data_IF_123968207667
#
_entry.id   IF_123968207667
#
_cell.length_a   1.000
_cell.length_b   1.000
_cell.length_c   1.000
_cell.angle_alpha   90.00
_cell.angle_beta   90.00
_cell.angle_gamma   90.00
#
_symmetry.space_group_name_H-M   'P 1'
#
loop_
_entity.id
_entity.type
_entity.pdbx_description
1 polymer ?
#
# COMPACT_ATOMS: atom_id res chain seq x y z
N UNK A 1 10.20 -0.06 -9.63
CA UNK A 1 11.55 -0.56 -8.88
C UNK A 1 10.90 -2.49 -9.26
N UNK A 2 12.34 -2.55 -10.37
CA UNK A 2 11.93 -3.86 -10.30
C UNK A 2 11.38 -5.23 -9.18
N UNK A 3 10.74 -5.97 -9.93
CA UNK A 3 10.36 -7.11 -9.03
C UNK A 3 11.05 -7.95 -9.02
N UNK A 4 12.32 -8.58 -9.94
CA UNK A 4 12.89 -8.87 -9.87
C UNK A 4 14.40 -8.86 -8.83
N UNK A 5 14.25 -7.32 -8.75
CA UNK A 5 15.42 -6.83 -7.35
C UNK A 5 14.58 -7.04 -6.00
N UNK A 6 13.75 -6.80 -5.93
CA UNK A 6 12.70 -7.00 -4.74
C UNK A 6 12.93 -8.77 -4.28
N UNK A 7 12.54 -9.30 -5.10
CA UNK A 7 12.99 -10.92 -5.06
C UNK A 7 14.19 -11.72 -4.81
N UNK A 8 15.42 -10.97 -5.59
CA UNK A 8 16.53 -11.38 -5.00
C UNK A 8 16.97 -11.04 -3.92
N UNK A 9 16.32 -9.73 -3.49
CA UNK A 9 16.77 -8.78 -1.53
C UNK A 9 16.05 -9.66 -0.92
N UNK A 10 15.01 -10.44 -0.94
CA UNK A 10 13.90 -10.75 -0.12
C UNK A 10 14.83 -12.67 -0.13
N UNK A 11 15.18 -12.84 -0.94
CA UNK A 11 15.61 -14.38 -0.69
C UNK A 11 17.09 -14.38 -0.40
N UNK A 12 17.60 -12.81 -0.25
CA UNK A 12 19.52 -12.76 0.45
C UNK A 12 18.97 -12.41 1.85
N UNK A 13 17.42 -11.89 1.94
CA UNK A 13 17.32 -11.98 3.91
C UNK A 13 16.27 -12.97 4.33
N UNK A 14 15.97 -14.10 3.49
CA UNK A 14 15.15 -15.20 4.18
C UNK A 14 15.94 -15.45 5.07
N UNK A 15 17.69 -16.04 5.12
CA UNK A 15 18.33 -16.55 6.24
C UNK A 15 18.13 -15.39 7.39
N UNK A 16 17.75 -14.42 7.65
CA UNK A 16 17.74 -13.17 8.80
C UNK A 16 16.45 -13.11 9.32
N UNK A 17 15.44 -13.55 8.26
CA UNK A 17 14.01 -13.37 8.80
C UNK A 17 13.88 -14.99 9.64
N UNK A 18 14.08 -15.13 11.05
CA UNK A 18 13.63 -16.19 11.83
C UNK A 18 12.45 -16.28 12.12
N UNK A 19 11.21 -15.49 11.27
CA UNK A 19 9.85 -15.68 11.78
C UNK A 19 9.50 -15.90 10.03
N UNK A 20 9.00 -17.19 9.85
CA UNK A 20 8.59 -17.58 8.59
C UNK A 20 7.17 -16.90 7.98
N UNK A 21 6.51 -16.86 9.34
CA UNK A 21 5.04 -15.94 8.60
C UNK A 21 5.00 -14.67 8.52
N UNK A 22 6.48 -13.71 9.31
CA UNK A 22 6.65 -12.09 8.49
C UNK A 22 7.06 -12.13 7.32
N UNK A 23 8.10 -13.42 6.48
CA UNK A 23 8.55 -13.42 5.29
C UNK A 23 7.16 -13.77 4.33
N UNK A 24 6.19 -14.48 4.56
CA UNK A 24 5.20 -14.50 3.67
C UNK A 24 4.62 -13.58 4.04
N UNK A 25 4.10 -12.90 5.03
CA UNK A 25 3.22 -11.62 4.70
C UNK A 25 4.10 -10.79 3.96
N UNK A 26 5.32 -10.47 4.00
CA UNK A 26 5.98 -9.22 3.00
C UNK A 26 6.22 -9.55 1.77
N UNK A 27 5.96 -10.82 1.18
CA UNK A 27 5.90 -11.16 -0.17
C UNK A 27 4.20 -11.27 -0.43
N UNK A 28 3.49 -11.73 0.49
CA UNK A 28 1.96 -11.29 0.05
C UNK A 28 1.97 -9.68 -0.34
N UNK A 29 2.12 -8.99 0.73
CA UNK A 29 2.53 -7.31 0.47
C UNK A 29 2.69 -6.67 -0.50
N UNK A 30 3.86 -7.41 -1.31
CA UNK A 30 4.76 -7.26 -2.85
C UNK A 30 3.78 -7.45 -3.76
N UNK A 31 3.31 -8.55 -3.68
CA UNK A 31 2.32 -9.25 -5.05
C UNK A 31 1.13 -8.28 -4.67
N UNK A 32 0.46 -7.94 -3.60
CA UNK A 32 -0.33 -7.25 -4.10
C UNK A 32 -0.35 -5.71 -3.83
N UNK A 33 1.12 -5.37 -3.69
CA UNK A 33 1.37 -4.12 -4.58
C UNK A 33 1.24 -3.85 -5.96
N UNK A 34 1.84 -4.74 -6.66
CA UNK A 34 2.11 -5.19 -7.96
C UNK A 34 0.71 -5.35 -8.78
N UNK A 35 0.26 -6.47 -8.13
CA UNK A 35 -1.45 -6.12 -8.92
C UNK A 35 -2.29 -5.16 -8.50
N UNK A 36 -1.68 -4.00 -7.75
CA UNK A 36 -2.61 -2.63 -7.34
C UNK A 36 -2.00 -1.70 -8.43
N UNK A 37 -0.46 -1.78 -8.90
CA UNK A 37 -0.07 -1.57 -9.74
C UNK A 37 -0.41 -1.50 -11.65
N UNK A 38 -1.16 -2.90 -11.92
CA UNK A 38 -1.61 -3.05 -12.87
C UNK A 38 -2.81 -2.97 -12.95
N UNK A 39 -3.56 -2.73 -11.64
CA UNK A 39 -4.78 -2.02 -11.93
C UNK A 39 -4.58 -0.17 -11.97
N UNK A 40 -3.90 0.07 -11.84
CA UNK A 40 -3.35 1.67 -12.15
C UNK A 40 -2.79 1.84 -13.39
N UNK A 41 -2.19 0.72 -14.18
CA UNK A 41 -2.29 0.80 -15.70
C UNK A 41 -3.59 0.53 -16.76
N UNK A 42 -3.98 -0.72 -15.89
CA UNK A 42 -5.45 -0.68 -16.89
C UNK A 42 -6.42 0.99 -16.56
N UNK A 43 -6.45 1.43 -15.33
CA UNK A 43 -7.54 2.76 -15.12
C UNK A 43 -6.85 3.78 -16.55
N UNK A 44 -5.35 3.71 -16.74
CA UNK A 44 -4.63 4.68 -17.09
C UNK A 44 -5.18 4.44 -18.66
N UNK A 45 -5.26 3.43 -18.84
CA UNK A 45 -6.06 3.27 -20.32
C UNK A 45 -7.61 3.87 -20.39
N UNK A 46 -8.18 3.11 -19.60
CA UNK A 46 -9.75 3.86 -19.25
C UNK A 46 -9.57 5.39 -19.48
N UNK A 47 -8.74 6.01 -18.75
CA UNK A 47 -8.47 7.47 -18.97
C UNK A 47 -7.96 7.78 -20.16
N UNK A 48 -7.25 7.27 -21.15
CA UNK A 48 -6.93 7.69 -22.34
C UNK A 48 -7.95 7.43 -23.36
N UNK A 49 -8.92 6.25 -22.95
CA UNK A 49 -10.12 6.32 -23.87
C UNK A 49 -10.92 7.41 -23.40
N UNK A 50 -10.81 7.73 -22.39
CA UNK A 50 -12.19 9.01 -22.26
C UNK A 50 -11.91 10.78 -22.52
N UNK A 51 -10.02 10.78 -22.30
CA UNK A 51 -9.64 11.45 -23.30
C UNK A 51 -9.95 11.90 -24.60
N UNK A 52 -9.56 10.55 -25.20
CA UNK A 52 -10.13 10.68 -26.69
C UNK A 52 -11.90 11.04 -27.21
N UNK A 53 -12.80 10.41 -25.97
CA UNK A 53 -13.84 10.81 -25.92
C UNK A 53 -14.12 12.09 -26.37
N UNK A 54 -13.12 13.18 -24.67
CA UNK A 54 -13.58 14.42 -24.80
C UNK A 54 -13.02 15.00 -25.84
N UNK A 55 -12.07 14.57 -26.27
CA UNK A 55 -11.77 15.49 -28.04
C UNK A 55 -12.66 15.28 -28.95
N UNK A 56 -13.78 14.25 -29.04
CA UNK A 56 -14.62 13.56 -30.31
C UNK A 56 -15.86 14.84 -29.42
N UNK A 57 -16.35 15.15 -28.37
CA UNK A 57 -17.06 15.81 -27.86
C UNK A 57 -17.29 17.35 -27.84
N UNK A 58 -16.16 17.54 -27.88
CA UNK A 58 -15.29 19.19 -28.20
C UNK A 58 -15.13 19.66 -29.93
N UNK A 59 -15.24 18.61 -30.64
CA UNK A 59 -14.62 18.58 -31.95
C UNK A 59 -16.53 18.79 -32.40
N UNK A 60 -17.25 18.36 -31.85
CA UNK A 60 -18.57 18.29 -32.15
C UNK A 60 -19.59 19.54 -32.11
N UNK A 61 -19.07 20.05 -30.66
CA UNK A 61 -19.22 21.53 -30.41
C UNK A 61 -18.55 22.42 -31.31
N UNK A 62 -17.28 22.56 -31.52
CA UNK A 62 -16.76 23.75 -32.70
C UNK A 62 -17.45 23.38 -34.01
N UNK A 63 -18.16 21.90 -34.42
CA UNK A 63 -18.57 21.96 -35.24
C UNK A 63 -20.08 22.74 -35.33
N UNK A 64 -20.56 22.64 -34.54
CA UNK A 64 -21.76 23.12 -34.46
C UNK A 64 -21.75 24.84 -34.63
N UNK A 65 -21.36 25.55 -33.45
CA UNK A 65 -20.48 26.41 -33.90
C UNK A 65 -20.12 27.01 -34.93
N UNK A 66 -19.51 26.24 -36.11
CA UNK A 66 -19.50 26.56 -37.47
C UNK A 66 -20.37 26.96 -38.25
N UNK A 67 -21.21 25.69 -37.89
CA UNK A 67 -22.31 25.21 -39.07
C UNK A 67 -23.85 26.20 -38.59
N UNK A 68 -23.77 26.60 -37.25
CA UNK A 68 -24.70 27.55 -36.81
C UNK A 68 -24.51 28.85 -37.14
N UNK A 69 -23.38 29.63 -37.14
CA UNK A 69 -23.26 30.87 -37.69
C UNK A 69 -23.90 30.72 -39.54
N UNK A 70 -23.43 29.59 -39.89
CA UNK A 70 -23.66 29.81 -41.82
C UNK A 70 -24.94 29.34 -42.08
N UNK A 71 -25.25 28.62 -41.31
CA UNK A 71 -26.83 28.59 -41.17
C UNK A 71 -27.91 29.56 -40.97
N UNK A 72 -27.47 30.32 -40.03
CA UNK A 72 -27.90 32.09 -39.16
C UNK A 72 -27.73 33.18 -41.09
N UNK A 73 -26.52 32.86 -41.38
CA UNK A 73 -26.75 34.04 -42.75
C UNK A 73 -26.74 33.69 -44.15
N UNK A 74 -27.26 32.05 -44.21
CA UNK A 74 -28.24 31.58 -45.28
C UNK A 74 -29.30 30.84 -45.39
N UNK A 75 -30.34 31.89 -44.99
CA UNK A 75 -31.81 31.24 -44.82
C UNK A 75 -32.43 30.97 -46.00
N UNK A 76 -31.90 30.39 -47.19
CA UNK A 76 -33.07 30.16 -48.14
C UNK A 76 -32.83 29.09 -49.31
N UNK A 77 -32.02 27.61 -48.39
CA UNK A 77 -32.21 26.71 -49.66
C UNK A 77 -32.98 25.47 -48.65
N UNK A 78 -33.73 24.74 -49.22
CA UNK A 78 -34.52 23.59 -48.54
C UNK A 78 -34.15 22.34 -48.51
N UNK A 79 -34.01 21.72 -47.84
CA UNK A 79 -34.06 20.19 -47.53
C UNK A 79 -32.62 19.17 -46.72
N UNK A 80 -31.54 19.91 -46.64
CA UNK A 80 -30.42 20.08 -46.06
C UNK A 80 -30.20 19.76 -44.80
N UNK A 81 -30.08 19.08 -43.61
CA UNK A 81 -30.09 19.35 -42.42
C UNK A 81 -29.02 20.27 -42.28
N UNK A 82 -29.07 20.78 -41.19
CA UNK A 82 -27.79 21.96 -41.41
C UNK A 82 -26.77 22.54 -40.32
N UNK A 83 -26.61 20.75 -39.90
CA UNK A 83 -25.47 20.42 -38.91
C UNK A 83 -25.08 19.05 -38.95
N UNK A 84 -24.69 18.09 -40.57
CA UNK A 84 -24.11 16.99 -40.94
C UNK A 84 -23.08 16.58 -40.12
N UNK A 85 -22.14 17.98 -40.18
CA UNK A 85 -20.92 17.13 -39.44
C UNK A 85 -21.08 17.06 -37.68
N UNK A 86 -21.49 18.14 -37.24
CA UNK A 86 -22.02 18.31 -35.56
C UNK A 86 -22.55 16.84 -35.45
N UNK A 87 -23.50 16.81 -36.33
CA UNK A 87 -24.19 14.91 -36.24
C UNK A 87 -23.58 13.59 -36.60
N UNK A 88 -22.54 13.80 -37.27
CA UNK A 88 -21.41 12.81 -37.61
C UNK A 88 -20.14 12.74 -36.42
N UNK A 89 -19.92 14.23 -35.62
CA UNK A 89 -19.09 13.63 -34.13
C UNK A 89 -20.00 13.34 -33.23
N UNK A 90 -20.75 13.35 -33.31
CA UNK A 90 -21.50 12.64 -32.47
C UNK A 90 -22.05 11.30 -32.08
N UNK A 91 -22.22 11.36 -33.51
CA UNK A 91 -22.34 9.45 -33.78
C UNK A 91 -21.15 8.77 -33.26
N UNK A 92 -19.92 9.61 -33.74
CA UNK A 92 -18.37 9.51 -33.69
C UNK A 92 -18.14 8.67 -32.16
N UNK A 93 -18.95 10.02 -31.14
CA UNK A 93 -18.48 9.86 -29.43
C UNK A 93 -19.70 8.75 -29.05
N UNK A 94 -20.49 8.46 -29.97
CA UNK A 94 -21.19 7.45 -29.11
C UNK A 94 -21.09 5.75 -30.03
N UNK A 95 -20.17 5.87 -31.00
CA UNK A 95 -18.90 4.80 -31.23
C UNK A 95 -18.00 4.56 -30.56
N UNK A 96 -17.45 5.87 -29.60
CA UNK A 96 -16.48 5.06 -28.32
C UNK A 96 -16.67 4.10 -27.63
N UNK A 97 -18.17 3.71 -26.84
CA UNK A 97 -18.65 3.29 -26.02
C UNK A 97 -18.06 3.53 -24.56
N UNK A 98 -18.87 3.05 -23.42
CA UNK A 98 -17.81 3.06 -21.77
C UNK A 98 -16.55 2.64 -22.26
N UNK A 99 -15.64 3.88 -21.68
CA UNK A 99 -13.98 3.45 -21.09
C UNK A 99 -13.85 2.60 -20.19
N UNK A 100 -14.77 2.11 -19.68
CA UNK A 100 -14.99 0.81 -18.54
C UNK A 100 -15.63 -0.27 -18.84
N UNK A 101 -14.57 -1.14 -18.84
CA UNK A 101 -15.06 -2.51 -19.26
C UNK A 101 -15.67 -3.57 -18.09
N UNK A 102 -15.95 -4.16 -18.20
CA UNK A 102 -16.43 -5.11 -17.30
C UNK A 102 -15.15 -5.95 -16.31
N UNK A 103 -13.87 -6.01 -17.23
CA UNK A 103 -13.10 -6.38 -17.00
C UNK A 103 -12.32 -5.53 -15.72
N UNK A 104 -12.36 -4.53 -16.12
CA UNK A 104 -12.01 -3.41 -15.30
C UNK A 104 -12.29 -3.44 -14.08
N UNK A 105 -13.81 -3.54 -13.69
CA UNK A 105 -14.37 -3.36 -12.54
C UNK A 105 -14.10 -4.72 -11.68
N UNK A 106 -14.21 -6.10 -12.41
CA UNK A 106 -13.66 -6.99 -12.02
C UNK A 106 -11.94 -6.96 -11.02
N UNK A 107 -11.25 -6.18 -12.02
CA UNK A 107 -9.90 -5.91 -11.62
C UNK A 107 -9.76 -5.35 -10.42
N UNK A 108 -10.64 -4.37 -10.61
CA UNK A 108 -10.86 -3.17 -9.56
C UNK A 108 -11.23 -4.12 -7.94
N UNK A 109 -12.21 -4.43 -8.40
CA UNK A 109 -13.04 -5.65 -6.82
C UNK A 109 -11.90 -6.49 -6.24
N UNK A 110 -11.22 -7.18 -7.55
CA UNK A 110 -10.40 -8.19 -6.91
C UNK A 110 -8.69 -7.37 -5.96
N UNK A 111 -8.49 -6.29 -6.60
CA UNK A 111 -7.65 -5.18 -5.93
C UNK A 111 -7.87 -5.17 -4.77
N UNK A 112 -9.09 -4.15 -4.76
CA UNK A 112 -9.59 -3.59 -3.63
C UNK A 112 -9.93 -5.07 -2.19
N UNK A 113 -10.46 -6.36 -2.49
CA UNK A 113 -10.64 -7.03 -1.91
C UNK A 113 -9.48 -7.65 -1.25
N UNK A 114 -8.20 -7.87 -1.93
CA UNK A 114 -6.82 -7.97 -1.93
C UNK A 114 -6.05 -7.21 -0.70
N UNK A 115 -6.15 -5.93 -0.95
CA UNK A 115 -6.17 -4.66 0.18
C UNK A 115 -6.41 -4.73 1.16
N UNK A 116 -7.49 -4.77 1.02
CA UNK A 116 -8.66 -4.97 2.69
C UNK A 116 -8.44 -6.24 3.37
N UNK A 117 -8.22 -7.60 2.67
CA UNK A 117 -7.67 -8.70 3.41
C UNK A 117 -6.27 -8.75 3.94
N UNK A 118 -5.20 -7.89 3.03
CA UNK A 118 -3.97 -7.73 3.39
C UNK A 118 -3.59 -6.64 4.81
N UNK A 119 -4.88 -5.94 4.77
CA UNK A 119 -4.74 -5.15 5.86
C UNK A 119 -5.15 -5.62 7.37
N UNK A 120 -6.32 -6.74 7.25
CA UNK A 120 -6.42 -7.12 8.33
C UNK A 120 -5.30 -8.36 8.41
N UNK A 121 -4.79 -8.71 7.99
CA UNK A 121 -3.11 -9.70 8.16
C UNK A 121 -2.27 -9.06 9.20
N UNK A 122 -2.29 -7.81 8.43
CA UNK A 122 -1.33 -6.64 8.95
C UNK A 122 -1.27 -6.45 10.32
N UNK A 123 -2.68 -5.83 10.24
CA UNK A 123 -3.45 -5.89 11.61
C UNK A 123 -2.87 -7.23 12.55
N UNK A 124 -3.26 -7.85 12.50
CA UNK A 124 -3.72 -9.16 13.10
C UNK A 124 -2.18 -9.62 13.64
N UNK A 125 -0.81 -9.56 12.98
CA UNK A 125 0.47 -9.78 12.94
C UNK A 125 0.81 -8.72 14.18
N UNK A 126 0.36 -7.52 13.87
CA UNK A 126 0.81 -5.98 14.61
C UNK A 126 0.83 -6.41 16.29
N UNK A 127 -0.67 -7.02 16.09
CA UNK A 127 -1.50 -7.61 17.77
C UNK A 127 -0.75 -8.34 18.50
N UNK A 128 -0.37 -9.35 17.22
CA UNK A 128 0.55 -10.30 18.32
C UNK A 128 1.55 -9.89 18.56
N UNK A 129 2.83 -9.18 17.44
CA UNK A 129 4.21 -8.53 18.01
C UNK A 129 3.61 -7.87 19.18
N UNK A 130 3.21 -7.20 19.36
CA UNK A 130 2.57 -5.93 20.54
C UNK A 130 2.33 -6.84 21.78
N UNK A 131 0.94 -8.05 21.59
CA UNK A 131 1.59 -8.82 22.58
C UNK A 131 2.26 -9.52 23.24
N UNK A 132 3.44 -9.75 22.67
CA UNK A 132 4.95 -10.63 22.69
C UNK A 132 5.48 -9.35 23.37
N UNK A 133 5.64 -8.12 22.74
CA UNK A 133 6.51 -7.47 23.56
C UNK A 133 5.88 -6.91 25.26
N UNK A 134 4.83 -6.98 24.96
CA UNK A 134 4.32 -6.75 26.40
C UNK A 134 4.72 -7.70 27.26
N UNK A 135 4.57 -9.08 26.73
CA UNK A 135 5.00 -10.60 27.74
C UNK A 135 6.52 -10.65 28.10
N UNK A 136 7.27 -10.22 27.39
CA UNK A 136 8.66 -9.85 27.06
C UNK A 136 8.66 -9.06 28.35
N UNK A 137 8.07 -7.72 28.16
CA UNK A 137 8.38 -6.75 29.73
C UNK A 137 8.20 -7.67 31.13
N UNK A 138 7.13 -8.55 31.06
CA UNK A 138 6.71 -9.35 32.33
C UNK A 138 7.98 -10.34 32.78
N UNK A 139 8.11 -11.01 31.14
CA UNK A 139 8.97 -12.10 31.76
C UNK A 139 10.39 -11.79 32.16
N UNK A 140 11.07 -11.12 31.26
CA UNK A 140 12.26 -9.82 31.95
C UNK A 140 12.27 -9.65 33.53
N UNK A 141 11.47 -9.65 34.33
CA UNK A 141 11.11 -8.92 35.54
C UNK A 141 10.97 -10.08 36.40
N UNK A 142 10.13 -11.14 35.47
CA UNK A 142 10.25 -12.92 36.29
C UNK A 142 11.85 -13.58 36.34
N UNK A 143 12.28 -13.25 35.20
CA UNK A 143 13.61 -14.17 35.12
C UNK A 143 15.07 -12.86 35.88
N UNK A 144 14.28 -11.72 36.40
CA UNK A 144 15.48 -11.04 37.20
C UNK A 144 15.34 -11.42 38.48
N UNK A 145 13.90 -11.72 39.11
CA UNK A 145 13.75 -12.08 40.26
C UNK A 145 14.19 -13.81 40.29
N UNK A 146 13.83 -14.23 39.83
CA UNK A 146 14.53 -15.64 39.56
C UNK A 146 15.75 -16.09 40.12
N UNK A 147 16.66 -15.33 38.83
CA UNK A 147 17.53 -15.02 38.84
C UNK A 147 18.64 -14.61 40.94
N UNK A 148 17.89 -13.09 40.56
CA UNK A 148 18.40 -13.19 42.36
C UNK A 148 18.21 -14.04 43.69
N UNK A 149 17.05 -14.62 43.38
CA UNK A 149 16.29 -15.38 44.42
C UNK A 149 17.84 -16.64 44.67
N UNK A 150 17.74 -17.21 43.31
CA UNK A 150 18.68 -18.26 43.23
C UNK A 150 19.99 -17.91 43.68
N UNK A 151 20.58 -16.94 43.30
CA UNK A 151 21.94 -16.52 43.51
C UNK A 151 21.90 -16.31 45.06
N UNK A 152 21.02 -15.52 46.17
CA UNK A 152 20.97 -15.37 47.00
C UNK A 152 21.24 -16.57 47.68
N UNK A 153 20.10 -17.95 47.68
CA UNK A 153 20.19 -18.88 47.97
C UNK A 153 21.25 -19.68 47.90
N UNK A 154 22.16 -19.79 46.62
CA UNK A 154 23.62 -20.07 46.49
C UNK A 154 24.68 -19.53 47.38
N UNK A 155 24.07 -18.66 47.86
CA UNK A 155 25.02 -17.57 48.98
C UNK A 155 24.76 -18.28 50.28
N UNK A 156 23.52 -18.39 50.59
CA UNK A 156 22.72 -18.84 52.23
C UNK A 156 23.55 -20.17 52.13
N UNK A 157 23.57 -20.99 51.27
CA UNK A 157 24.29 -22.29 51.28
C UNK A 157 25.41 -22.43 51.42
N UNK A 158 26.23 -21.75 50.69
CA UNK A 158 27.67 -21.65 50.86
C UNK A 158 28.67 -21.25 51.63
N UNK A 159 27.57 -20.12 52.78
CA UNK A 159 28.31 -19.75 53.97
C UNK A 159 27.80 -21.10 54.94
N UNK A 160 26.63 -21.39 54.68
CA UNK A 160 26.42 -22.70 56.01
C UNK A 160 27.19 -23.73 55.85
N UNK A 161 27.73 -24.28 54.38
CA UNK A 161 28.74 -25.44 54.26
C UNK A 161 30.14 -25.10 54.94
N UNK A 162 30.33 -23.58 54.53
CA UNK A 162 31.98 -23.41 54.82
C UNK A 162 31.71 -22.99 56.62
N UNK A 163 30.66 -23.14 57.43
CA UNK A 163 30.79 -22.67 58.55
C UNK A 163 30.52 -24.00 59.25
N UNK A 164 29.91 -25.05 58.71
CA UNK A 164 30.10 -27.10 58.93
C UNK A 164 31.47 -27.79 59.23
N UNK A 165 32.08 -27.45 58.40
CA UNK A 165 33.70 -27.73 58.08
C UNK A 165 35.08 -27.01 57.92
N UNK A 166 35.69 -27.52 58.91
CA UNK A 166 37.13 -27.04 58.58
C UNK A 166 38.01 -28.18 58.21
N UNK A 167 39.28 -28.74 57.60
CA UNK A 167 40.14 -27.00 56.98
C UNK A 167 39.94 -27.41 55.48
N UNK A 168 41.38 -27.02 54.66
CA UNK A 168 41.99 -26.20 53.43
C UNK A 168 40.85 -26.15 52.21
N UNK A 169 40.18 -26.90 52.23
CA UNK A 169 39.71 -27.45 50.83
C UNK A 169 38.60 -26.21 50.02
N UNK A 170 38.33 -25.31 51.42
CA UNK A 170 37.35 -24.81 51.07
C UNK A 170 37.63 -23.46 50.47
N UNK A 171 38.55 -23.24 50.26
CA UNK A 171 39.34 -21.56 49.43
C UNK A 171 39.64 -22.01 48.21
N UNK A 172 39.64 -23.31 47.17
CA UNK A 172 39.64 -23.37 46.39
C UNK A 172 38.19 -23.53 45.92
N UNK A 173 37.11 -23.96 46.49
CA UNK A 173 35.55 -23.70 46.04
C UNK A 173 34.80 -22.23 46.34
N UNK A 174 35.33 -21.38 47.49
CA UNK A 174 35.06 -20.15 47.34
C UNK A 174 35.67 -19.12 46.16
N UNK A 175 36.78 -20.02 46.01
CA UNK A 175 36.89 -19.07 44.64
C UNK A 175 36.54 -19.35 42.97
N UNK A 176 36.17 -20.77 43.16
CA UNK A 176 35.29 -21.41 41.89
C UNK A 176 33.45 -20.31 42.25
N UNK A 177 33.37 -20.73 43.60
CA UNK A 177 32.06 -19.57 43.24
C UNK A 177 31.72 -18.27 42.90
N UNK A 178 32.97 -17.92 42.67
CA UNK A 178 32.91 -16.29 42.21
C UNK A 178 33.30 -16.08 41.22
N UNK A 179 31.94 -17.16 40.29
CA UNK A 179 31.69 -16.70 39.13
C UNK A 179 31.02 -15.11 39.25
N UNK A 180 31.65 -14.25 38.27
CA UNK A 180 31.08 -12.94 38.39
C UNK A 180 29.44 -12.61 37.94
N UNK A 181 28.93 -12.65 38.95
CA UNK A 181 27.38 -12.00 38.85
C UNK A 181 27.14 -11.36 37.64
N UNK A 182 28.21 -10.25 37.65
CA UNK A 182 27.96 -9.39 36.29
C UNK A 182 27.93 -9.75 34.80
N UNK A 183 28.94 -11.04 34.70
CA UNK A 183 28.71 -12.05 33.55
C UNK A 183 27.37 -12.25 33.12
N UNK A 184 26.82 -13.19 34.45
CA UNK A 184 25.52 -14.00 33.87
C UNK A 184 24.06 -13.02 33.65
N UNK A 185 24.26 -11.99 34.46
CA UNK A 185 23.07 -10.69 34.58
C UNK A 185 23.51 -9.94 33.17
N UNK A 186 24.74 -9.97 32.84
CA UNK A 186 24.71 -8.91 31.10
C UNK A 186 24.36 -9.90 29.84
N UNK A 187 24.87 -11.22 30.44
CA UNK A 187 24.85 -11.75 29.25
C UNK A 187 22.67 -12.68 28.92
N UNK A 188 21.92 -12.51 30.47
CA UNK A 188 20.09 -12.84 30.19
C UNK A 188 20.17 -11.36 29.77
N UNK A 189 20.27 -10.24 30.14
CA UNK A 189 20.23 -8.99 29.89
C UNK A 189 20.45 -8.85 28.44
N UNK A 190 21.24 -9.14 27.53
CA UNK A 190 21.47 -8.83 26.36
C UNK A 190 20.91 -10.23 25.50
N UNK A 191 20.14 -11.18 25.93
CA UNK A 191 19.68 -12.26 24.98
C UNK A 191 18.02 -11.45 25.31
N UNK A 192 17.64 -10.99 26.18
CA UNK A 192 16.15 -9.93 26.52
C UNK A 192 16.59 -8.73 25.48
N UNK A 193 17.45 -7.94 25.32
CA UNK A 193 18.10 -6.86 24.72
C UNK A 193 17.64 -7.16 23.15
N UNK A 194 18.73 -8.03 22.48
CA UNK A 194 18.50 -8.69 21.12
C UNK A 194 17.11 -9.27 21.02
N UNK A 195 16.26 -10.03 21.72
CA UNK A 195 14.86 -10.60 21.07
C UNK A 195 13.87 -9.08 20.96
N UNK A 196 14.26 -8.61 21.93
CA UNK A 196 13.29 -6.60 21.78
C UNK A 196 13.36 -5.95 20.54
N UNK A 197 14.89 -6.03 20.82
CA UNK A 197 15.45 -5.49 19.25
C UNK A 197 14.34 -6.44 18.02
N UNK A 198 14.28 -7.46 18.04
CA UNK A 198 14.07 -8.20 16.83
C UNK A 198 12.35 -7.80 16.70
N UNK A 199 11.85 -8.31 17.77
CA UNK A 199 10.20 -7.71 18.02
C UNK A 199 9.80 -6.35 17.43
N UNK A 200 10.70 -5.40 18.06
CA UNK A 200 10.65 -3.46 17.52
C UNK A 200 10.82 -3.92 16.16
N UNK A 201 11.73 -4.33 15.31
CA UNK A 201 12.01 -4.41 13.83
C UNK A 201 10.82 -5.06 12.99
N UNK A 202 10.75 -6.04 13.77
CA UNK A 202 9.38 -6.55 12.72
C UNK A 202 8.19 -6.04 12.91
N UNK A 203 7.90 -5.53 14.42
CA UNK A 203 6.30 -4.32 14.52
C UNK A 203 6.35 -3.15 13.34
N UNK A 204 7.71 -2.62 13.49
CA UNK A 204 8.22 -1.34 12.64
C UNK A 204 7.72 -1.64 11.06
N UNK A 205 8.47 -2.57 10.28
CA UNK A 205 8.23 -3.09 9.08
C UNK A 205 6.38 -3.35 8.97
N UNK A 206 5.93 -4.27 9.84
CA UNK A 206 4.52 -4.15 9.74
C UNK A 206 3.67 -3.16 9.92
N UNK A 207 3.90 -2.25 10.75
CA UNK A 207 3.06 -0.83 11.32
C UNK A 207 3.35 -0.03 9.52
N UNK A 208 4.51 -0.31 8.93
CA UNK A 208 4.97 0.62 7.58
C UNK A 208 4.01 0.03 6.72
N UNK A 209 3.87 -1.02 6.34
CA UNK A 209 3.27 -1.53 4.91
C UNK A 209 1.59 -1.38 5.78
N UNK A 210 1.65 -1.28 7.27
CA UNK A 210 -0.06 -1.03 7.46
C UNK A 210 -0.83 0.34 6.59
N UNK A 211 0.71 1.47 7.01
CA UNK A 211 -0.30 2.72 6.92
C UNK A 211 0.01 3.07 5.06
N UNK A 212 1.44 2.11 4.35
CA UNK A 212 1.13 2.18 2.82
C UNK A 212 -0.64 1.39 2.55
N UNK A 213 -0.88 0.23 3.02
CA UNK A 213 -1.43 -0.49 2.24
C UNK A 213 -3.18 0.90 2.88
N UNK A 214 -3.55 1.09 4.31
CA UNK A 214 -3.99 1.95 4.06
C UNK A 214 -5.27 3.12 3.38
N UNK A 215 -3.37 3.94 3.22
CA UNK A 215 -3.26 4.71 1.92
C UNK A 215 -3.97 4.33 0.64
N UNK A 216 -3.37 3.23 0.22
CA UNK A 216 -3.82 2.38 -0.92
C UNK A 216 -5.29 2.22 -1.24
N UNK A 217 -5.97 1.78 0.14
CA UNK A 217 -7.44 1.77 0.23
C UNK A 217 -8.18 2.59 -0.51
N UNK A 218 -7.44 4.28 0.73
CA UNK A 218 -8.14 5.33 0.25
C UNK A 218 -8.21 6.05 -0.77
N UNK A 219 -6.96 5.58 -1.69
CA UNK A 219 -6.96 6.35 -3.03
C UNK A 219 -7.98 5.40 -4.05
N UNK A 220 -8.24 3.81 -3.62
CA UNK A 220 -9.35 3.02 -4.49
C UNK A 220 -10.72 3.54 -4.04
N UNK A 221 -11.22 3.77 -3.05
CA UNK A 221 -12.19 4.57 -2.27
C UNK A 221 -12.54 6.09 -2.98
N UNK A 222 -11.49 7.01 -3.35
CA UNK A 222 -11.63 7.85 -4.39
C UNK A 222 -11.63 7.53 -5.78
N UNK A 223 -10.96 6.38 -6.41
CA UNK A 223 -11.32 6.46 -7.46
C UNK A 223 -12.50 5.92 -8.12
N UNK A 224 -12.83 5.18 -7.13
CA UNK A 224 -14.64 4.14 -7.40
C UNK A 224 -15.33 5.68 -7.21
N UNK A 225 -15.62 6.32 -6.45
CA UNK A 225 -16.63 7.42 -6.62
C UNK A 225 -16.02 8.40 -7.92
N UNK A 226 -15.16 8.29 -8.30
CA UNK A 226 -14.82 9.42 -9.74
C UNK A 226 -14.98 8.70 -10.70
N UNK A 227 -14.97 7.19 -10.96
CA UNK A 227 -15.39 6.41 -11.79
C UNK A 227 -16.52 6.29 -11.77
N UNK A 228 -17.25 6.27 -10.76
CA UNK A 228 -18.62 6.42 -10.85
C UNK A 228 -19.59 7.11 -11.42
N UNK A 229 -18.90 8.78 -10.90
CA UNK A 229 -19.47 9.55 -11.37
C UNK A 229 -19.07 9.72 -13.20
N UNK A 230 -18.52 9.78 -13.74
CA UNK A 230 -17.67 9.65 -14.84
C UNK A 230 -18.39 8.48 -15.24
N UNK A 231 -18.98 7.58 -14.92
CA UNK A 231 -20.25 6.82 -16.11
C UNK A 231 -21.29 7.60 -15.87
N UNK A 232 -21.66 8.15 -14.72
CA UNK A 232 -22.96 8.75 -14.88
C UNK A 232 -22.88 10.50 -15.89
N UNK A 233 -22.17 10.58 -16.05
CA UNK A 233 -21.28 11.75 -17.01
C UNK A 233 -21.48 11.48 -18.66
N UNK A 234 -20.62 10.82 -18.87
CA UNK A 234 -20.90 9.77 -20.20
C UNK A 234 -22.34 9.54 -20.53
N UNK A 235 -23.16 8.63 -19.47
CA UNK A 235 -24.31 8.28 -19.77
C UNK A 235 -25.31 9.68 -20.33
N UNK A 236 -25.14 10.78 -19.13
CA UNK A 236 -26.10 11.76 -19.59
C UNK A 236 -25.63 12.68 -20.76
N UNK A 237 -24.65 12.41 -21.49
CA UNK A 237 -23.74 13.34 -22.60
C UNK A 237 -24.35 12.04 -23.76
N UNK A 238 -24.56 11.10 -23.30
CA UNK A 238 -24.70 9.96 -24.49
C UNK A 238 -26.49 10.23 -24.94
N UNK A 239 -27.02 9.99 -23.89
CA UNK A 239 -28.78 10.17 -24.05
C UNK A 239 -28.97 11.55 -24.56
N UNK A 240 -28.33 12.70 -24.66
CA UNK A 240 -28.07 13.87 -24.99
C UNK A 240 -27.79 13.58 -26.52
N UNK A 241 -26.70 13.11 -27.21
CA UNK A 241 -26.31 13.03 -28.38
C UNK A 241 -27.22 12.17 -28.72
N UNK A 242 -27.81 10.97 -28.26
CA UNK A 242 -29.32 10.10 -28.50
C UNK A 242 -30.40 11.16 -29.01
N UNK A 243 -30.53 12.51 -28.46
CA UNK A 243 -31.54 13.35 -28.46
C UNK A 243 -31.73 14.09 -30.00
N UNK A 244 -30.04 14.45 -29.86
CA UNK A 244 -29.30 15.80 -30.96
C UNK A 244 -30.05 14.54 -32.57
N UNK A 245 -29.60 13.21 -32.74
CA UNK A 245 -30.09 12.54 -33.65
C UNK A 245 -31.14 12.22 -34.21
N UNK A 246 -32.75 12.75 -33.43
CA UNK A 246 -33.85 12.25 -33.67
C UNK A 246 -35.09 13.05 -35.02
N UNK A 247 -34.05 14.25 -34.78
CA UNK A 247 -34.75 15.67 -35.33
C UNK A 247 -33.73 16.60 -35.73
N UNK A 248 -33.83 17.20 -36.63
CA UNK A 248 -32.97 18.17 -36.82
C UNK A 248 -33.17 19.64 -35.88
N UNK A 249 -34.27 20.26 -35.18
CA UNK A 249 -34.66 20.76 -34.58
C UNK A 249 -33.92 20.83 -33.21
N UNK A 250 -33.78 19.42 -33.04
CA UNK A 250 -33.57 18.82 -31.51
C UNK A 250 -31.65 19.30 -31.45
N UNK A 251 -30.65 19.60 -32.56
CA UNK A 251 -29.78 19.43 -32.45
C UNK A 251 -29.31 20.88 -31.11
N UNK A 252 -29.79 21.75 -31.52
CA UNK A 252 -29.82 22.80 -30.92
C UNK A 252 -29.91 23.14 -29.38
N UNK A 253 -31.21 22.79 -29.05
CA UNK A 253 -31.21 22.00 -27.70
C UNK A 253 -30.39 20.86 -27.01
N UNK A 254 -29.51 19.73 -27.90
CA UNK A 254 -28.98 18.84 -27.78
C UNK A 254 -27.63 19.62 -27.05
N UNK A 255 -26.80 20.35 -28.66
CA UNK A 255 -25.64 20.62 -28.42
C UNK A 255 -25.45 21.54 -27.36
N UNK A 256 -26.12 23.18 -26.58
CA UNK A 256 -26.78 23.30 -25.59
C UNK A 256 -26.37 23.15 -24.16
N UNK A 257 -27.66 21.96 -24.13
CA UNK A 257 -27.00 20.38 -22.73
C UNK A 257 -25.90 20.36 -22.56
N UNK A 258 -25.08 19.84 -23.80
CA UNK A 258 -24.13 19.20 -23.78
C UNK A 258 -22.89 20.33 -23.44
N UNK A 259 -23.37 21.57 -23.86
CA UNK A 259 -22.05 22.67 -23.85
C UNK A 259 -22.19 22.88 -21.85
N UNK A 260 -22.90 22.30 -21.52
CA UNK A 260 -23.04 23.11 -19.93
C UNK A 260 -22.44 21.81 -19.11
N UNK A 261 -22.69 20.45 -19.54
CA UNK A 261 -22.34 18.77 -19.39
C UNK A 261 -20.96 18.98 -18.96
N UNK A 262 -20.22 19.23 -20.56
CA UNK A 262 -18.91 19.34 -20.33
C UNK A 262 -17.95 19.43 -19.66
N UNK A 263 -18.12 20.59 -19.27
CA UNK A 263 -16.96 20.90 -18.06
C UNK A 263 -16.88 19.92 -16.71
N UNK A 264 -18.06 19.49 -16.43
CA UNK A 264 -18.13 18.66 -15.40
C UNK A 264 -17.59 17.30 -15.53
N UNK A 265 -17.78 16.75 -16.83
CA UNK A 265 -16.99 15.94 -17.52
C UNK A 265 -15.47 15.99 -17.48
N UNK A 266 -14.92 17.24 -18.38
CA UNK A 266 -13.32 16.76 -18.35
C UNK A 266 -12.45 17.01 -16.82
N UNK A 267 -13.41 17.99 -15.62
CA UNK A 267 -13.04 17.95 -14.88
C UNK A 267 -12.44 16.93 -13.64
N UNK A 268 -13.87 15.66 -14.13
CA UNK A 268 -13.93 14.49 -13.49
C UNK A 268 -12.71 13.53 -13.76
N UNK A 269 -12.45 13.61 -15.35
CA UNK A 269 -11.48 13.19 -16.04
C UNK A 269 -9.85 13.62 -15.44
N UNK A 270 -9.79 14.87 -15.40
CA UNK A 270 -8.71 15.24 -14.41
C UNK A 270 -8.10 14.77 -12.88
N UNK A 271 -9.61 15.04 -12.37
CA UNK A 271 -9.65 14.72 -11.26
C UNK A 271 -9.13 13.30 -10.67
N UNK A 272 -9.56 12.18 -11.71
CA UNK A 272 -9.50 10.77 -11.89
C UNK A 272 -8.03 10.50 -11.81
N UNK A 273 -7.51 11.34 -13.07
CA UNK A 273 -6.58 11.21 -13.56
C UNK A 273 -4.77 11.39 -12.12
N UNK A 274 -5.18 12.60 -11.83
CA UNK A 274 -4.57 13.00 -10.56
C UNK A 274 -4.59 11.97 -9.65
N UNK A 275 -5.50 11.57 -9.28
CA UNK A 275 -5.67 10.06 -8.43
C UNK A 275 -5.14 8.60 -9.15
N UNK A 276 -4.92 8.58 -9.74
CA UNK A 276 -4.72 7.26 -10.79
C UNK A 276 -2.89 7.69 -10.65
N UNK A 277 -2.40 8.60 -10.97
CA UNK A 277 -1.03 9.19 -10.61
C UNK A 277 -0.71 9.12 -9.21
N UNK A 278 -1.36 9.51 -7.70
CA UNK A 278 -0.80 9.72 -7.15
C UNK A 278 -1.19 8.03 -6.35
N UNK A 279 -2.25 7.66 -6.51
CA UNK A 279 -2.40 6.35 -6.24
C UNK A 279 -0.83 5.11 -6.84
N UNK A 280 -0.81 4.88 -8.02
CA UNK A 280 0.82 4.63 -8.21
C UNK A 280 1.77 4.93 -7.74
N UNK A 281 2.12 6.07 -7.72
CA UNK A 281 3.02 7.01 -6.70
C UNK A 281 3.62 6.60 -5.59
N UNK A 282 2.15 6.44 -4.78
CA UNK A 282 2.38 6.38 -3.60
C UNK A 282 2.57 4.51 -3.30
N UNK A 283 1.90 3.51 -3.89
CA UNK A 283 2.84 2.13 -4.13
C UNK A 283 4.07 2.35 -4.25
N UNK A 284 3.81 2.76 -5.57
CA UNK A 284 5.84 2.95 -5.61
C UNK A 284 6.93 3.34 -4.92
N UNK A 285 6.42 4.51 -3.51
CA UNK A 285 7.29 5.10 -2.15
C UNK A 285 6.85 3.90 -1.34
N UNK A 286 6.07 3.59 -1.20
CA UNK A 286 5.63 2.46 0.17
C UNK A 286 6.26 1.55 -0.35
N UNK A 287 6.38 0.70 -1.40
CA UNK A 287 7.25 -0.43 -1.84
C UNK A 287 8.71 -0.01 -1.52
N UNK A 288 9.04 1.20 -1.65
CA UNK A 288 10.61 1.89 -1.99
C UNK A 288 10.90 2.15 0.00
N UNK A 289 9.69 1.93 0.47
CA UNK A 289 10.19 2.40 2.18
C UNK A 289 10.18 0.75 2.73
N UNK A 290 9.42 0.33 2.62
CA UNK A 290 9.34 -1.46 3.25
C UNK A 290 10.92 -1.62 2.33
N UNK A 291 11.06 -1.75 1.48
CA UNK A 291 12.70 -2.15 1.06
C UNK A 291 13.42 -1.84 1.63
N UNK A 292 13.66 -0.64 2.00
CA UNK A 292 14.83 0.46 2.78
C UNK A 292 14.57 -0.50 4.30
N UNK A 293 13.49 -0.63 5.21
CA UNK A 293 13.56 -0.86 6.08
C UNK A 293 13.88 -2.78 6.41
N UNK A 294 13.73 -3.09 5.62
CA UNK A 294 14.24 -4.38 5.23
C UNK A 294 16.09 -4.66 5.02
N UNK A 295 16.20 -3.65 4.21
CA UNK A 295 17.15 -3.98 3.89
C UNK A 295 18.53 -3.27 4.74
N UNK A 296 18.01 -2.54 5.84
CA UNK A 296 18.90 -1.92 7.08
C UNK A 296 18.10 -2.86 8.75
N UNK A 297 17.32 -3.53 8.61
CA UNK A 297 16.81 -4.83 8.97
C UNK A 297 17.99 -5.16 10.11
N UNK A 298 18.19 -4.63 11.16
CA UNK A 298 19.67 -5.04 12.06
C UNK A 298 19.36 -6.93 12.53
N UNK A 299 20.75 -6.99 11.31
CA UNK A 299 21.03 -8.53 11.90
C UNK A 299 21.64 -8.61 13.22
N UNK A 300 21.83 -9.40 14.07
CA UNK A 300 22.18 -9.75 14.91
C UNK A 300 23.62 -9.93 15.19
N UNK A 301 24.42 -9.75 14.25
CA UNK A 301 26.17 -9.91 13.63
C UNK A 301 27.08 -8.99 14.08
N UNK A 302 26.78 -7.44 14.51
CA UNK A 302 27.91 -6.60 14.83
C UNK A 302 28.16 -6.62 16.09
N UNK A 303 28.06 -7.36 17.11
CA UNK A 303 28.48 -7.47 18.36
C UNK A 303 29.29 -8.75 18.70
N UNK A 304 30.51 -9.17 17.67
CA UNK A 304 31.24 -10.13 18.28
C UNK A 304 32.41 -9.40 17.62
N UNK A 305 33.40 -8.85 18.20
CA UNK A 305 34.41 -8.66 18.49
C UNK A 305 35.29 -7.64 19.87
N UNK A 306 35.32 -8.82 20.79
CA UNK A 306 35.44 -8.33 22.35
C UNK A 306 36.33 -9.37 23.00
N UNK A 307 36.55 -9.90 23.11
CA UNK A 307 37.14 -11.70 24.17
C UNK A 307 38.37 -10.65 23.79
N UNK A 308 39.35 -10.29 25.01
CA UNK A 308 40.57 -9.92 25.61
C UNK A 308 41.06 -10.99 25.46
N UNK A 309 42.25 -11.85 24.56
CA UNK A 309 43.09 -12.47 24.66
C UNK A 309 44.07 -12.35 25.54
N UNK A 310 44.27 -13.38 27.19
CA UNK A 310 44.90 -13.20 28.40
C UNK A 310 46.43 -13.42 27.50
N UNK A 311 47.31 -13.12 27.53
CA UNK A 311 49.08 -13.52 27.51
C UNK A 311 49.47 -12.52 28.55
#
# INVERSE_FOLDING_TARGET
>A
MNQEVVNVILQCKKDIWKDQDLYDLVNDYFENSLQSLDFCTALEACLKRSLHTQSIVLLALQKFEEEHENAQAHSQEESVNPYPKTLQELSNFKATGDPFTQEFFSLFQDVYKQQVLMLEKLQAKKRKLDKKLKSMKGWRKVSNVIFIAAFVSVLICSVVAAAVTAPPVVTALAAAAAVPLGSMGKWLNSIWSKCERDLKGQREVIFSMQIGNYVVIKDLDSIRVLVDKLQIEIEALLQTADFAMREDEAVVIAVTEIKKKVSGFMKTIQDLNDHADKCSRDIRRARAVILRRIINYPSGSDQSNGMPFLS
#
